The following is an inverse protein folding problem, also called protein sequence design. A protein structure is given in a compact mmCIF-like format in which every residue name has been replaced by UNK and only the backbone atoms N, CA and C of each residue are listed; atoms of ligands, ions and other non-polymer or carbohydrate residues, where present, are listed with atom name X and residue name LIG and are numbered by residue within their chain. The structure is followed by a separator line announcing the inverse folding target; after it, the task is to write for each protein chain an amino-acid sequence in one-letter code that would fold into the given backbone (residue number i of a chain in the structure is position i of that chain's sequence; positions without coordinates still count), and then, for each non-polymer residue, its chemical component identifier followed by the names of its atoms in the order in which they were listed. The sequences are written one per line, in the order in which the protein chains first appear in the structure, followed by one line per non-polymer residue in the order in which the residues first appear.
data_IF_352018352717
#
_entry.id   IF_352018352717
#
_cell.length_a   1.000
_cell.length_b   1.000
_cell.length_c   1.000
_cell.angle_alpha   90.00
_cell.angle_beta   90.00
_cell.angle_gamma   90.00
#
_symmetry.space_group_name_H-M   'P 1'
#
loop_
_entity.id
_entity.type
_entity.pdbx_description
1 polymer ?
#
# COMPACT_ATOMS: atom_id res chain seq x y z
N UNK A 1 -14.51 1.92 30.12
CA UNK A 1 -14.02 0.54 28.81
C UNK A 1 -12.79 0.17 28.35
N UNK A 2 -12.27 -0.34 28.83
CA UNK A 2 -10.76 -0.51 28.79
C UNK A 2 -10.62 -1.09 27.35
N UNK A 3 -9.86 -0.12 26.58
CA UNK A 3 -9.64 -0.84 25.22
C UNK A 3 -9.21 -2.53 25.47
N UNK A 4 -8.99 -3.63 25.24
CA UNK A 4 -8.44 -4.56 25.19
C UNK A 4 -8.06 -4.41 23.73
N UNK A 5 -6.67 -4.33 23.89
CA UNK A 5 -5.89 -4.70 22.71
C UNK A 5 -5.77 -5.96 22.63
N UNK A 6 -6.66 -6.56 21.50
CA UNK A 6 -6.37 -8.20 20.98
C UNK A 6 -4.85 -8.34 20.69
N UNK A 7 -4.68 -9.31 22.13
CA UNK A 7 -3.51 -10.13 22.23
C UNK A 7 -3.55 -11.11 20.96
N UNK A 8 -2.08 -11.09 20.44
CA UNK A 8 -2.37 -11.84 19.27
C UNK A 8 -1.39 -13.08 19.46
N UNK A 9 -2.40 -14.24 19.30
CA UNK A 9 -2.37 -16.19 19.85
C UNK A 9 -1.57 -16.52 19.17
N UNK A 10 -0.50 -17.50 19.92
CA UNK A 10 0.37 -18.02 18.76
C UNK A 10 0.32 -18.80 17.45
N UNK A 11 -0.52 -19.23 17.64
CA UNK A 11 -1.32 -19.81 16.60
C UNK A 11 -2.06 -19.04 15.10
N UNK A 12 -2.32 -17.79 15.43
CA UNK A 12 -2.57 -16.51 14.33
C UNK A 12 -1.53 -16.11 13.52
N UNK A 13 -1.37 -16.74 12.43
CA UNK A 13 -0.39 -16.91 11.36
C UNK A 13 -0.16 -15.54 10.46
N UNK A 14 -2.09 -15.35 10.47
CA UNK A 14 -2.48 -13.98 9.50
C UNK A 14 -2.10 -12.60 10.35
N UNK A 15 -2.48 -12.88 11.71
CA UNK A 15 -2.07 -11.63 12.06
C UNK A 15 -0.62 -11.09 12.80
N UNK A 16 -0.46 -12.39 12.71
CA UNK A 16 1.61 -12.09 12.52
C UNK A 16 2.24 -11.31 11.57
N UNK A 17 1.37 -12.07 10.32
CA UNK A 17 2.49 -10.96 9.18
C UNK A 17 1.88 -9.95 8.88
N UNK A 18 0.77 -9.47 9.39
CA UNK A 18 0.13 -7.88 9.88
C UNK A 18 1.11 -7.64 10.70
N UNK A 19 1.17 -8.33 11.09
CA UNK A 19 2.70 -7.13 12.63
C UNK A 19 4.12 -7.05 11.92
N UNK A 20 4.62 -8.48 11.53
CA UNK A 20 5.89 -7.86 10.62
C UNK A 20 5.74 -7.35 9.69
N UNK A 21 4.66 -7.08 9.05
CA UNK A 21 4.81 -6.16 7.85
C UNK A 21 4.83 -4.91 8.34
N UNK A 22 3.73 -4.34 9.35
CA UNK A 22 3.54 -3.16 10.56
C UNK A 22 4.93 -2.81 10.63
N UNK A 23 5.73 -3.61 11.19
CA UNK A 23 7.50 -2.94 11.94
C UNK A 23 8.02 -3.34 10.97
N UNK A 24 8.09 -3.69 9.85
CA UNK A 24 9.06 -3.45 8.33
C UNK A 24 8.87 -2.29 8.09
N UNK A 25 7.61 -2.03 7.62
CA UNK A 25 7.57 -0.71 7.15
C UNK A 25 7.90 0.49 7.71
N UNK A 26 7.65 0.41 8.81
CA UNK A 26 7.62 1.62 9.99
C UNK A 26 9.19 1.71 9.95
N UNK A 27 10.19 0.39 10.24
CA UNK A 27 11.97 0.80 10.09
C UNK A 27 12.19 1.31 8.98
N UNK A 28 11.76 0.57 7.81
CA UNK A 28 12.07 1.01 6.22
C UNK A 28 11.89 2.64 6.55
N UNK A 29 10.73 2.96 6.42
CA UNK A 29 10.02 4.66 6.91
C UNK A 29 11.36 5.60 7.24
N UNK A 30 11.48 4.92 9.00
CA UNK A 30 12.59 5.63 9.79
C UNK A 30 14.03 5.51 8.77
N UNK A 31 14.28 4.62 8.36
CA UNK A 31 15.87 4.27 7.54
C UNK A 31 16.04 5.34 6.52
N UNK A 32 14.63 5.18 5.36
CA UNK A 32 15.26 6.36 4.22
C UNK A 32 14.83 7.57 4.19
N UNK A 33 13.91 7.65 5.83
CA UNK A 33 14.14 9.77 6.42
C UNK A 33 15.30 10.07 6.76
N UNK A 34 15.75 9.19 7.59
CA UNK A 34 16.84 9.52 8.17
C UNK A 34 18.30 9.26 7.33
N UNK A 35 18.50 8.67 6.23
CA UNK A 35 19.36 8.49 5.03
C UNK A 35 19.28 8.98 3.96
N UNK A 36 18.08 10.08 4.17
CA UNK A 36 17.53 11.11 2.96
C UNK A 36 18.70 12.50 3.38
N UNK A 37 18.94 12.53 4.39
CA UNK A 37 20.26 13.25 4.99
C UNK A 37 22.03 13.13 4.27
N UNK A 38 22.14 11.26 3.75
CA UNK A 38 23.09 11.53 3.72
C UNK A 38 23.66 10.88 2.43
N UNK A 39 22.63 11.12 1.37
CA UNK A 39 22.41 11.06 0.02
C UNK A 39 22.53 12.10 -1.00
N UNK A 40 23.72 12.54 -1.95
CA UNK A 40 23.09 13.24 -3.19
C UNK A 40 22.04 14.16 -3.16
N UNK A 41 22.06 15.48 -3.35
CA UNK A 41 20.64 16.45 -3.36
C UNK A 41 19.35 16.05 -4.53
N UNK A 42 20.18 14.94 -5.64
CA UNK A 42 19.45 14.74 -6.48
C UNK A 42 18.35 13.14 -5.93
N UNK A 43 18.77 12.62 -5.32
CA UNK A 43 17.77 11.69 -4.79
C UNK A 43 17.33 11.72 -3.69
N UNK A 44 17.72 13.13 -2.70
CA UNK A 44 16.86 13.08 -1.53
C UNK A 44 15.07 12.82 -1.69
N UNK A 45 14.89 13.56 -2.55
CA UNK A 45 13.52 13.54 -3.23
C UNK A 45 12.60 12.06 -3.36
N UNK A 46 13.48 11.59 -3.84
CA UNK A 46 13.15 10.21 -3.77
C UNK A 46 13.02 9.06 -2.46
N UNK A 47 13.86 9.43 -1.48
CA UNK A 47 13.92 8.56 -0.70
C UNK A 47 12.88 9.26 0.84
N UNK A 48 12.41 10.57 0.26
CA UNK A 48 11.30 11.06 1.05
C UNK A 48 10.25 10.65 0.50
N UNK A 49 9.79 10.01 -0.45
CA UNK A 49 8.41 9.90 -0.68
C UNK A 49 8.53 8.12 -1.00
N UNK A 50 9.96 7.62 -0.71
CA UNK A 50 9.71 5.85 0.12
C UNK A 50 9.53 6.19 1.18
N UNK A 51 10.18 6.82 2.27
CA UNK A 51 9.95 7.01 3.34
C UNK A 51 8.03 7.66 3.20
N UNK A 52 7.44 8.39 2.51
CA UNK A 52 6.06 8.63 2.91
C UNK A 52 5.42 7.47 2.57
N UNK A 53 5.37 6.82 1.30
CA UNK A 53 4.91 5.10 0.90
C UNK A 53 5.09 4.33 1.73
N UNK A 54 6.28 4.04 2.79
CA UNK A 54 6.67 3.34 3.80
C UNK A 54 5.76 3.52 5.16
N UNK A 55 5.86 4.88 5.22
CA UNK A 55 5.24 5.35 7.05
C UNK A 55 3.88 5.26 6.74
N UNK A 56 2.95 5.25 5.20
CA UNK A 56 1.89 5.61 5.35
C UNK A 56 1.38 3.96 5.13
N UNK A 57 1.59 3.49 4.71
CA UNK A 57 1.56 1.64 4.38
C UNK A 57 1.99 0.78 6.17
N UNK A 58 2.64 1.46 6.59
CA UNK A 58 2.85 1.15 8.25
C UNK A 58 1.64 1.23 9.35
N UNK A 59 0.85 2.64 8.97
CA UNK A 59 -0.31 3.10 9.81
C UNK A 59 -1.15 2.20 9.15
N UNK A 60 -1.33 1.68 8.04
CA UNK A 60 -2.45 0.52 7.19
C UNK A 60 -2.48 -0.84 7.56
N UNK A 61 -1.35 -1.32 7.77
CA UNK A 61 -1.08 -2.46 8.31
C UNK A 61 -1.70 -2.70 10.00
N UNK A 62 -0.81 -1.88 10.37
CA UNK A 62 -1.47 -1.93 11.80
C UNK A 62 -3.01 -1.78 12.22
N UNK A 63 -3.58 -1.01 11.49
CA UNK A 63 -5.33 -0.79 11.12
C UNK A 63 -5.82 -2.03 10.58
N UNK A 64 -5.34 -2.64 9.53
CA UNK A 64 -5.70 -3.99 8.87
C UNK A 64 -5.59 -4.99 9.81
N UNK A 65 -4.44 -5.16 10.37
CA UNK A 65 -4.25 -5.89 11.92
C UNK A 65 -5.29 -5.84 12.77
N UNK A 66 -5.65 -5.02 13.43
CA UNK A 66 -6.77 -4.85 14.74
C UNK A 66 -8.15 -5.04 14.01
N UNK A 67 -8.54 -4.65 12.82
CA UNK A 67 -10.08 -5.19 12.30
C UNK A 67 -9.57 -6.55 11.53
N UNK A 68 -8.54 -7.45 10.96
CA UNK A 68 -8.76 -8.96 11.12
C UNK A 68 -8.40 -8.96 12.65
N UNK A 69 -8.39 -9.06 13.71
CA UNK A 69 -8.50 -9.39 14.59
C UNK A 69 -9.62 -9.15 15.50
N UNK A 70 -10.60 -8.54 15.01
CA UNK A 70 -11.67 -8.47 15.62
C UNK A 70 -12.84 -8.89 14.40
N UNK A 71 -12.70 -9.15 13.70
CA UNK A 71 -13.97 -9.54 12.40
C UNK A 71 -13.41 -10.76 11.73
N UNK A 72 -12.18 -11.01 11.54
CA UNK A 72 -11.88 -11.67 11.14
C UNK A 72 -12.65 -11.90 9.66
N UNK A 73 -12.08 -11.01 9.10
CA UNK A 73 -12.70 -10.74 7.81
C UNK A 73 -11.67 -10.48 7.02
N UNK A 74 -11.04 -10.29 5.12
CA UNK A 74 -10.61 -9.82 4.78
C UNK A 74 -10.67 -8.39 4.91
N UNK A 75 -9.44 -7.22 5.43
CA UNK A 75 -9.47 -5.74 4.96
C UNK A 75 -9.68 -4.95 3.59
N UNK A 76 -10.23 -5.68 2.77
CA UNK A 76 -10.51 -5.01 1.64
C UNK A 76 -10.51 -3.68 1.27
N UNK A 77 -11.49 -3.12 2.04
CA UNK A 77 -11.47 -1.65 2.05
C UNK A 77 -10.29 -0.67 2.30
N UNK A 78 -9.70 -1.35 3.64
CA UNK A 78 -8.62 -0.52 4.00
C UNK A 78 -7.49 -0.90 2.85
N UNK A 79 -7.54 -1.66 2.40
CA UNK A 79 -6.19 -2.40 1.31
C UNK A 79 -6.37 -0.75 0.37
N UNK A 80 -7.36 -0.96 -0.26
CA UNK A 80 -7.75 0.19 -1.28
C UNK A 80 -7.77 1.29 -0.94
N UNK A 81 -8.04 2.00 0.40
CA UNK A 81 -7.75 3.09 1.20
C UNK A 81 -6.35 3.83 1.07
N UNK A 82 -5.15 2.49 1.39
CA UNK A 82 -3.90 1.84 1.49
C UNK A 82 -2.83 2.68 0.02
N UNK A 83 -3.31 1.82 -0.78
CA UNK A 83 -3.49 1.96 -2.71
C UNK A 83 -3.75 3.07 -2.97
N UNK A 84 -4.63 4.01 -2.72
CA UNK A 84 -5.46 4.86 -3.54
C UNK A 84 -4.05 6.55 -2.80
N UNK A 85 -3.75 6.33 -1.98
CA UNK A 85 -2.67 7.29 -1.63
C UNK A 85 -1.01 6.55 -1.75
N UNK A 86 -0.74 5.25 -1.40
CA UNK A 86 0.12 5.17 -1.76
C UNK A 86 1.34 4.83 -3.44
N UNK A 87 0.20 3.88 -4.26
CA UNK A 87 0.54 3.61 -5.47
C UNK A 87 0.87 4.68 -6.30
N UNK A 88 0.06 6.49 -6.14
CA UNK A 88 0.40 7.56 -6.84
C UNK A 88 1.80 8.07 -6.25
N UNK A 89 2.27 8.11 -5.30
CA UNK A 89 3.28 7.66 -5.26
C UNK A 89 4.40 6.86 -5.56
N UNK A 90 4.04 5.77 -5.69
CA UNK A 90 5.06 5.44 -6.09
C UNK A 90 5.48 5.37 -7.69
N UNK A 91 3.93 5.61 -8.04
CA UNK A 91 4.47 6.44 -9.96
C UNK A 91 5.53 8.02 -9.73
N UNK A 92 5.38 8.61 -8.95
CA UNK A 92 5.88 9.90 -8.82
C UNK A 92 7.73 8.90 -8.31
N UNK A 93 7.56 8.07 -7.34
CA UNK A 93 8.86 7.32 -6.90
C UNK A 93 9.54 7.19 -8.32
N UNK A 94 8.81 6.00 -9.06
CA UNK A 94 9.29 5.68 -10.22
C UNK A 94 9.89 6.72 -11.12
N UNK A 95 8.89 7.46 -10.96
CA UNK A 95 9.44 9.07 -12.30
C UNK A 95 10.62 9.72 -12.02
N UNK A 96 10.45 9.57 -10.77
CA UNK A 96 12.26 10.88 -10.43
C UNK A 96 13.72 9.67 -10.06
N UNK A 97 13.16 8.53 -10.18
CA UNK A 97 14.10 7.41 -10.44
C UNK A 97 14.85 7.84 -12.20
N UNK A 98 13.39 7.34 -12.60
CA UNK A 98 13.50 7.66 -14.66
C UNK A 98 14.07 8.76 -14.95
N UNK A 99 13.65 9.85 -13.94
CA UNK A 99 13.90 11.26 -14.72
C UNK A 99 15.65 11.48 -15.25
N UNK A 100 16.26 10.83 -14.38
CA UNK A 100 17.81 11.01 -14.61
C UNK A 100 17.89 10.71 -16.36
N UNK A 101 17.72 9.47 -16.42
CA UNK A 101 17.50 8.63 -17.69
C UNK A 101 16.42 9.31 -18.86
N UNK A 102 16.14 10.43 -18.61
CA UNK A 102 15.22 11.04 -20.14
C UNK A 102 13.68 10.77 -19.45
N UNK A 103 13.44 10.19 -18.76
CA UNK A 103 11.49 10.01 -18.25
C UNK A 103 10.72 11.25 -18.51
N UNK A 104 9.91 11.55 -19.62
CA UNK A 104 9.59 13.14 -19.38
C UNK A 104 7.86 13.25 -18.73
N UNK A 105 7.57 14.36 -17.97
CA UNK A 105 6.10 14.43 -16.77
C UNK A 105 5.17 13.94 -17.76
N UNK A 106 4.94 13.33 -18.93
CA UNK A 106 3.89 12.87 -19.43
C UNK A 106 4.11 11.07 -19.00
N UNK A 107 4.91 10.91 -18.89
CA UNK A 107 5.37 9.00 -18.36
C UNK A 107 4.57 9.06 -16.86
N UNK A 108 4.61 10.15 -16.33
CA UNK A 108 3.91 10.05 -14.98
C UNK A 108 2.74 10.52 -15.05
N UNK A 109 1.96 11.46 -15.49
CA UNK A 109 0.97 11.39 -15.62
C UNK A 109 0.23 10.43 -16.10
N UNK A 110 0.57 9.61 -17.09
CA UNK A 110 0.22 7.94 -17.96
C UNK A 110 0.08 6.73 -17.00
N UNK A 111 1.01 6.89 -16.37
CA UNK A 111 1.36 6.21 -14.99
C UNK A 111 0.14 6.40 -13.62
N UNK A 112 -0.08 7.51 -13.61
CA UNK A 112 -0.64 7.87 -12.49
C UNK A 112 -2.42 7.47 -12.66
N UNK A 113 -2.62 7.62 -13.99
CA UNK A 113 -3.65 7.55 -14.70
C UNK A 113 -4.28 6.11 -15.00
N UNK A 114 -3.50 5.56 -15.53
CA UNK A 114 -3.47 4.02 -15.52
C UNK A 114 -3.45 3.26 -14.07
N UNK A 115 -2.73 3.77 -13.05
CA UNK A 115 -2.86 3.23 -11.78
C UNK A 115 -4.02 3.70 -11.09
N UNK A 116 -4.73 4.61 -10.89
CA UNK A 116 -6.16 4.85 -10.45
C UNK A 116 -7.25 4.27 -11.21
N UNK A 117 -7.49 3.95 -12.46
CA UNK A 117 -7.93 2.90 -13.37
C UNK A 117 -7.72 1.52 -12.78
N UNK A 118 -6.87 0.99 -12.89
CA UNK A 118 -6.40 -0.27 -11.93
C UNK A 118 -7.29 -0.13 -10.88
N UNK A 119 -6.60 0.80 -10.11
CA UNK A 119 -7.47 0.63 -8.57
C UNK A 119 -8.82 0.69 -8.27
N UNK A 120 -9.47 1.77 -9.25
CA UNK A 120 -11.12 1.18 -9.39
C UNK A 120 -11.55 -0.05 -10.01
N UNK A 121 -11.07 -0.38 -11.19
CA UNK A 121 -11.21 -1.57 -11.70
C UNK A 121 -11.38 -2.85 -10.46
N UNK A 122 -10.05 -2.91 -9.68
CA UNK A 122 -9.68 -3.77 -9.09
C UNK A 122 -11.02 -4.09 -7.55
N UNK A 123 -11.02 -2.74 -7.11
CA UNK A 123 -11.98 -2.40 -6.23
C UNK A 123 -13.29 -2.66 -6.32
N UNK A 124 -13.98 -2.57 -7.87
CA UNK A 124 -15.03 -3.26 -8.66
C UNK A 124 -15.25 -4.77 -8.13
N UNK A 125 -14.06 -5.11 -8.97
CA UNK A 125 -14.13 -6.67 -8.75
C UNK A 125 -13.86 -7.54 -7.52
N UNK A 126 -13.47 -6.88 -6.94
CA UNK A 126 -13.56 -7.62 -5.35
C UNK A 126 -14.86 -7.04 -4.84
N UNK A 127 -15.09 -5.59 -4.13
CA UNK A 127 -16.52 -5.46 -3.43
C UNK A 127 -17.68 -5.82 -3.96
N UNK A 128 -18.04 -6.12 -5.13
CA UNK A 128 -18.74 -6.16 -5.81
C UNK A 128 -19.31 -7.52 -6.43
N UNK A 129 -18.23 -8.44 -6.14
CA UNK A 129 -18.30 -9.93 -6.21
C UNK A 129 -18.87 -10.45 -4.76
N UNK A 130 -20.45 -10.91 -4.63
CA UNK A 130 -21.35 -11.36 -3.32
C UNK A 130 -20.33 -12.90 -3.51
N UNK A 131 -20.25 -13.07 -1.98
CA UNK A 131 -20.30 -14.14 -1.46
C UNK A 131 -20.63 -15.44 -1.88
N UNK A 132 -19.68 -16.21 -2.51
CA UNK A 132 -19.54 -17.68 -3.77
C UNK A 132 -19.91 -16.46 -5.36
N UNK A 133 -19.74 -15.39 -5.63
CA UNK A 133 -19.67 -15.17 -7.07
C UNK A 133 -18.83 -15.65 -8.29
N UNK A 134 -19.26 -15.59 -9.34
CA UNK A 134 -18.35 -16.19 -10.07
C UNK A 134 -17.04 -15.90 -10.24
N UNK A 135 -16.23 -16.66 -10.56
CA UNK A 135 -14.93 -16.35 -11.20
C UNK A 135 -14.28 -15.48 -11.81
N UNK A 136 -15.96 -15.71 -12.96
CA UNK A 136 -15.68 -14.62 -14.40
C UNK A 136 -16.01 -13.44 -13.96
N UNK A 137 -16.80 -13.18 -12.80
CA UNK A 137 -17.21 -11.71 -12.55
C UNK A 137 -15.38 -11.27 -12.18
N UNK A 138 -14.87 -11.41 -11.27
CA UNK A 138 -13.06 -10.87 -10.70
C UNK A 138 -12.41 -11.47 -11.51
N UNK A 139 -12.24 -12.12 -12.38
CA UNK A 139 -11.76 -12.30 -13.92
C UNK A 139 -11.83 -11.16 -14.52
N UNK A 140 -12.64 -10.90 -14.98
CA UNK A 140 -13.13 -10.03 -15.98
C UNK A 140 -12.67 -8.70 -15.25
N UNK A 141 -12.99 -8.41 -14.35
CA UNK A 141 -12.34 -7.14 -14.12
C UNK A 141 -10.96 -6.95 -13.86
N UNK A 142 -10.37 -7.78 -13.65
CA UNK A 142 -8.56 -8.16 -13.72
C UNK A 142 -7.69 -8.14 -14.63
N UNK A 143 -8.59 -8.19 -15.65
CA UNK A 143 -8.16 -8.53 -17.42
C UNK A 143 -8.49 -6.74 -17.64
N UNK A 144 -9.38 -5.70 -17.14
CA UNK A 144 -8.92 -4.21 -17.38
C UNK A 144 -8.49 -3.28 -17.12
#
# INVERSE_FOLDING_TARGET
MLLEIPLMKPDDYVGFTFFIGFMAMFAASVFFFVERNSVDAKWKMSLLVSALITGIAAVHYYYMRDYYLTHTASPTFFRYVDWILTVPLMCVEFYLLTKLAGAKKSLLWKLILASVWMLIAGYIGESFNPEGGSASHSMMWGIL
#
